data_IF_762601728982
#
_entry.id   IF_762601728982
#
_cell.length_a   1.000
_cell.length_b   1.000
_cell.length_c   1.000
_cell.angle_alpha   90.00
_cell.angle_beta   90.00
_cell.angle_gamma   90.00
#
_symmetry.space_group_name_H-M   'P 1'
#
loop_
_entity.id
_entity.type
_entity.pdbx_description
1 polymer ?
#
# COMPACT_ATOMS: atom_id res chain seq x y z
N UNK A 1 39.57 -19.61 75.12
CA UNK A 1 38.43 -20.38 74.65
C UNK A 1 38.01 -19.93 73.79
N UNK A 2 37.70 -20.83 72.58
CA UNK A 2 37.37 -20.59 71.19
C UNK A 2 35.70 -20.68 71.22
N UNK A 3 34.88 -20.44 70.26
CA UNK A 3 35.29 -20.38 68.97
C UNK A 3 34.80 -18.53 68.59
N UNK A 4 34.36 -18.24 67.31
CA UNK A 4 33.42 -19.09 65.55
C UNK A 4 33.70 -18.04 64.55
N UNK A 5 33.56 -19.27 63.33
CA UNK A 5 32.60 -18.74 62.16
C UNK A 5 32.11 -17.22 62.04
N UNK A 6 32.16 -15.88 61.21
CA UNK A 6 31.23 -16.84 59.97
C UNK A 6 32.14 -16.51 58.44
N UNK A 7 32.23 -16.89 57.09
CA UNK A 7 32.31 -16.46 56.01
C UNK A 7 30.63 -16.28 55.86
N UNK A 8 31.35 -15.02 54.94
CA UNK A 8 30.06 -14.81 54.08
C UNK A 8 30.19 -14.51 52.92
N UNK A 9 30.51 -15.19 52.12
CA UNK A 9 30.24 -14.73 50.52
C UNK A 9 29.30 -14.36 49.72
N UNK A 10 29.71 -13.34 48.93
CA UNK A 10 28.46 -12.39 48.22
C UNK A 10 28.38 -13.06 46.75
N UNK A 11 27.41 -13.62 46.50
CA UNK A 11 26.53 -14.35 44.90
C UNK A 11 27.19 -12.59 43.83
N UNK A 12 27.70 -13.29 42.86
CA UNK A 12 27.79 -12.25 41.50
C UNK A 12 27.09 -12.44 41.06
N UNK A 13 25.37 -11.44 41.16
CA UNK A 13 24.67 -11.27 40.48
C UNK A 13 24.99 -10.55 39.12
N UNK A 14 24.63 -11.71 38.29
CA UNK A 14 24.80 -11.84 36.86
C UNK A 14 23.54 -11.02 36.00
N UNK A 15 23.40 -9.86 36.35
CA UNK A 15 22.66 -8.86 35.00
C UNK A 15 22.47 -8.80 33.82
N UNK A 16 21.65 -10.68 33.30
CA UNK A 16 21.80 -10.71 31.81
C UNK A 16 20.75 -9.25 30.97
N UNK A 17 21.39 -8.24 30.58
CA UNK A 17 20.97 -7.05 29.74
C UNK A 17 19.84 -7.99 28.57
N UNK A 18 18.56 -8.13 28.84
CA UNK A 18 17.78 -8.61 28.13
C UNK A 18 18.08 -7.26 26.59
N UNK A 19 18.03 -7.65 25.58
CA UNK A 19 18.38 -6.79 24.29
C UNK A 19 17.11 -7.19 23.85
N UNK A 20 16.21 -5.73 24.26
CA UNK A 20 15.19 -5.82 23.22
C UNK A 20 15.65 -5.17 21.54
N UNK A 21 15.49 -6.35 21.28
CA UNK A 21 16.19 -6.31 19.62
C UNK A 21 14.56 -5.39 18.81
N UNK A 22 14.95 -4.21 19.30
CA UNK A 22 13.83 -3.45 18.15
C UNK A 22 14.03 -3.45 17.25
N UNK A 23 13.82 -4.16 16.47
CA UNK A 23 14.13 -4.35 14.62
C UNK A 23 14.04 -2.93 13.96
N UNK A 24 15.11 -2.02 13.93
CA UNK A 24 15.55 -1.06 13.38
C UNK A 24 14.40 -0.61 11.76
N UNK A 25 13.21 -0.43 12.33
CA UNK A 25 12.06 -1.00 11.39
C UNK A 25 12.01 -0.31 10.13
N UNK A 26 11.91 -1.43 9.03
CA UNK A 26 11.67 -1.13 8.21
C UNK A 26 10.22 -0.05 7.70
N UNK A 27 10.02 1.30 7.15
CA UNK A 27 8.78 2.06 7.14
C UNK A 27 7.39 1.01 6.32
N UNK A 28 6.78 1.07 7.05
CA UNK A 28 5.80 0.72 6.74
C UNK A 28 5.03 1.08 5.44
N UNK A 29 4.79 -0.42 4.48
CA UNK A 29 4.40 0.15 2.99
C UNK A 29 2.98 1.50 2.96
N UNK A 30 2.03 1.27 3.60
CA UNK A 30 1.56 2.04 3.68
C UNK A 30 0.63 2.52 4.76
N UNK A 31 1.22 3.64 5.07
CA UNK A 31 0.50 3.53 6.35
C UNK A 31 1.28 3.03 7.92
N UNK A 32 0.60 2.44 8.40
CA UNK A 32 0.91 1.18 9.25
C UNK A 32 0.77 -0.05 8.56
N UNK A 33 0.17 -0.40 7.60
CA UNK A 33 0.99 -1.96 6.98
C UNK A 33 1.85 -2.11 6.13
N UNK A 34 1.85 -3.17 6.66
CA UNK A 34 3.35 -3.71 5.91
C UNK A 34 3.40 -5.40 5.50
N UNK A 35 3.64 -5.55 4.47
CA UNK A 35 3.94 -6.80 3.67
C UNK A 35 4.76 -7.96 4.60
N UNK A 36 3.81 -9.12 4.58
CA UNK A 36 4.12 -10.43 5.84
C UNK A 36 3.65 -10.21 6.88
N UNK A 37 2.68 -8.85 7.02
CA UNK A 37 1.81 -8.89 8.58
C UNK A 37 1.19 -10.26 8.31
N UNK A 38 -0.07 -10.62 9.60
CA UNK A 38 -0.93 -10.94 9.58
C UNK A 38 -1.93 -10.37 9.19
N UNK A 39 -3.10 -10.16 8.77
CA UNK A 39 -4.73 -9.35 8.68
C UNK A 39 -4.90 -9.44 10.31
N UNK A 40 -4.87 -10.11 10.95
CA UNK A 40 -5.31 -10.37 12.30
C UNK A 40 -4.48 -9.13 13.38
N UNK A 41 -3.45 -8.48 13.12
CA UNK A 41 -2.69 -7.65 13.47
C UNK A 41 -3.51 -5.90 12.79
N UNK A 42 -4.08 -6.30 11.96
CA UNK A 42 -4.13 -5.07 10.81
C UNK A 42 -5.10 -3.92 11.74
N UNK A 43 -5.15 -3.19 12.34
CA UNK A 43 -5.45 -1.82 12.82
C UNK A 43 -7.15 -1.73 12.51
N UNK A 44 -8.24 -2.32 13.36
CA UNK A 44 -9.50 -2.36 12.87
C UNK A 44 -10.35 -0.72 12.51
N UNK A 45 -9.78 0.00 13.57
CA UNK A 45 -10.00 1.27 13.53
C UNK A 45 -9.83 1.88 13.08
N UNK A 46 -8.46 2.02 12.37
CA UNK A 46 -7.77 2.82 10.95
C UNK A 46 -8.11 2.59 9.58
N UNK A 47 -9.37 1.26 9.29
CA UNK A 47 -9.87 0.96 8.07
C UNK A 47 -11.36 0.46 7.92
N UNK A 48 -11.34 0.92 7.24
CA UNK A 48 -13.34 1.10 7.06
C UNK A 48 -13.85 0.40 5.61
N UNK A 49 -15.36 -0.10 5.76
CA UNK A 49 -15.57 -0.43 4.18
C UNK A 49 -15.10 -1.58 3.56
N UNK A 50 -14.80 -2.68 4.32
CA UNK A 50 -13.69 -3.65 3.94
C UNK A 50 -15.30 -4.80 2.60
N UNK A 51 -14.24 -4.80 1.69
CA UNK A 51 -15.45 -5.58 1.16
C UNK A 51 -14.10 -6.65 -0.05
N UNK A 52 -14.68 -7.46 -0.28
CA UNK A 52 -14.17 -8.42 -1.79
C UNK A 52 -13.79 -7.21 -2.68
N UNK A 53 -12.20 -6.97 -3.27
CA UNK A 53 -12.44 -6.68 -4.12
C UNK A 53 -12.85 -6.72 -5.98
N UNK A 54 -12.93 -8.38 -6.50
CA UNK A 54 -13.33 -8.94 -7.75
C UNK A 54 -14.68 -8.94 -7.36
N UNK A 55 -15.51 -8.88 -6.32
CA UNK A 55 -17.03 -9.17 -6.38
C UNK A 55 -17.79 -8.38 -5.61
N UNK A 56 -18.25 -7.39 -6.67
CA UNK A 56 -18.84 -6.29 -6.21
C UNK A 56 -19.99 -6.57 -5.44
N UNK A 57 -20.19 -5.60 -4.29
CA UNK A 57 -21.11 -5.74 -3.09
C UNK A 57 -21.30 -6.94 -2.29
N UNK A 58 -19.82 -7.45 -2.26
CA UNK A 58 -19.76 -8.33 -1.06
C UNK A 58 -18.68 -7.81 0.08
N UNK A 59 -19.46 -6.92 0.96
CA UNK A 59 -19.19 -6.38 1.80
C UNK A 59 -18.53 -7.38 3.03
N UNK A 60 -17.59 -7.20 3.55
CA UNK A 60 -16.95 -8.08 5.43
C UNK A 60 -17.61 -7.39 6.35
N UNK A 61 -17.84 -7.46 7.85
CA UNK A 61 -17.95 -7.13 8.73
C UNK A 61 -16.25 -6.88 9.46
N UNK A 62 -15.68 -8.11 9.09
CA UNK A 62 -14.02 -8.05 9.91
C UNK A 62 -12.92 -8.91 8.55
N UNK A 63 -11.78 -8.40 8.85
CA UNK A 63 -10.30 -8.54 8.28
C UNK A 63 -10.61 -9.86 7.89
N UNK A 64 -11.13 -10.96 8.78
CA UNK A 64 -11.30 -12.58 9.06
C UNK A 64 -11.92 -13.06 8.17
N UNK A 65 -12.99 -12.06 7.93
CA UNK A 65 -13.76 -12.50 6.86
C UNK A 65 -13.04 -12.73 5.24
N UNK A 66 -11.62 -12.69 4.73
CA UNK A 66 -11.15 -12.12 3.88
C UNK A 66 -11.41 -13.43 2.83
N UNK A 67 -11.22 -14.85 3.63
CA UNK A 67 -11.92 -16.13 3.00
C UNK A 67 -13.29 -16.34 2.22
N UNK A 68 -13.73 -15.57 2.27
CA UNK A 68 -14.96 -14.87 1.47
C UNK A 68 -15.16 -14.58 -0.21
N UNK A 69 -13.66 -14.14 0.08
CA UNK A 69 -13.14 -13.24 -1.06
C UNK A 69 -12.43 -14.81 -1.95
N UNK A 70 -12.96 -14.59 -3.22
CA UNK A 70 -12.42 -15.72 -3.97
C UNK A 70 -10.74 -15.49 -4.29
N UNK A 71 -10.23 -16.62 -4.35
CA UNK A 71 -8.98 -16.21 -4.27
C UNK A 71 -8.52 -16.27 -6.21
N UNK A 72 -6.95 -15.62 -6.49
CA UNK A 72 -6.89 -15.47 -7.61
C UNK A 72 -6.13 -16.42 -7.92
N UNK A 73 -5.28 -16.67 -9.25
CA UNK A 73 -4.39 -17.43 -9.59
C UNK A 73 -3.31 -18.12 -8.95
N UNK A 74 -2.43 -16.73 -8.24
CA UNK A 74 -1.38 -17.24 -7.28
C UNK A 74 -1.95 -18.06 -5.64
N UNK A 75 -3.63 -17.96 -5.48
CA UNK A 75 -4.16 -18.28 -3.81
C UNK A 75 -4.40 -17.00 -3.13
N UNK A 76 -4.27 -15.86 -4.28
CA UNK A 76 -4.22 -14.48 -3.32
C UNK A 76 -5.75 -14.00 -2.91
N UNK A 77 -6.33 -13.30 -1.93
CA UNK A 77 -7.71 -12.72 -2.08
C UNK A 77 -7.66 -11.34 -1.81
N UNK A 78 -8.15 -10.96 -2.63
CA UNK A 78 -8.17 -9.35 -2.98
C UNK A 78 -9.23 -8.77 -1.81
N UNK A 79 -9.18 -8.24 -0.92
CA UNK A 79 -10.09 -7.56 0.25
C UNK A 79 -9.76 -5.33 -0.02
N UNK A 80 -10.84 -5.02 -0.95
CA UNK A 80 -10.83 -3.33 -0.78
C UNK A 80 -10.73 -2.89 0.49
N UNK A 81 -10.19 -1.62 0.87
CA UNK A 81 -10.78 -1.09 1.77
C UNK A 81 -10.36 1.03 1.71
N UNK A 82 -10.81 1.60 2.92
CA UNK A 82 -10.52 3.04 2.85
C UNK A 82 -10.49 3.44 4.29
N UNK A 83 -9.70 3.88 4.08
CA UNK A 83 -8.77 4.84 5.47
C UNK A 83 -10.24 5.23 6.18
N UNK A 84 -9.99 5.09 7.50
CA UNK A 84 -11.09 5.57 8.31
C UNK A 84 -10.40 7.32 8.10
N UNK A 85 -11.73 7.81 8.42
CA UNK A 85 -12.38 9.59 8.42
C UNK A 85 -11.93 9.93 9.48
N UNK A 86 -12.90 8.80 10.43
CA UNK A 86 -12.87 9.66 12.25
C UNK A 86 -12.03 9.07 12.59
N UNK A 87 -10.60 8.71 12.78
CA UNK A 87 -9.17 8.87 13.12
C UNK A 87 -8.29 9.74 12.67
N UNK A 88 -9.07 10.57 11.73
CA UNK A 88 -8.31 12.08 11.24
C UNK A 88 -9.00 13.23 11.45
N UNK A 89 -8.93 13.83 12.88
CA UNK A 89 -9.23 14.98 13.07
C UNK A 89 -9.18 16.05 11.89
N UNK A 90 -7.98 16.34 11.57
CA UNK A 90 -7.81 17.63 9.99
C UNK A 90 -8.84 17.00 8.85
N UNK A 91 -9.66 15.86 8.88
CA UNK A 91 -10.39 15.79 7.36
C UNK A 91 -11.84 16.44 8.16
N UNK A 92 -12.10 17.06 9.24
CA UNK A 92 -13.38 17.88 9.51
C UNK A 92 -13.15 19.12 9.02
N UNK A 93 -11.94 19.57 9.32
CA UNK A 93 -10.97 21.32 8.69
C UNK A 93 -11.25 21.24 7.03
N UNK A 94 -10.70 19.99 6.51
CA UNK A 94 -10.53 20.58 5.16
C UNK A 94 -10.51 19.42 3.73
N UNK A 95 -11.48 19.53 2.99
CA UNK A 95 -11.42 17.85 1.74
C UNK A 95 -9.57 17.82 1.21
N UNK A 96 -8.73 18.61 1.83
CA UNK A 96 -7.31 17.82 1.55
C UNK A 96 -7.15 16.86 2.31
N UNK A 97 -7.66 16.48 3.30
CA UNK A 97 -7.41 15.32 4.71
C UNK A 97 -8.78 14.24 4.48
N UNK A 98 -9.77 14.82 3.37
CA UNK A 98 -11.35 13.80 3.75
C UNK A 98 -11.07 12.96 2.57
N UNK A 99 -11.32 11.40 3.05
CA UNK A 99 -11.73 10.09 2.11
C UNK A 99 -9.93 9.15 1.97
N UNK A 100 -10.04 8.41 1.09
CA UNK A 100 -8.39 7.24 0.91
C UNK A 100 -8.24 8.30 0.07
N UNK A 101 -7.07 8.92 0.34
CA UNK A 101 -6.08 10.02 0.10
C UNK A 101 -4.48 9.31 -0.03
N UNK A 102 -3.86 9.65 -1.31
CA UNK A 102 -1.95 9.21 -0.75
C UNK A 102 -1.65 10.85 -1.86
N UNK A 103 -0.71 10.89 -1.11
CA UNK A 103 -0.08 12.58 -1.88
C UNK A 103 -1.02 13.66 -2.00
N UNK A 104 -2.63 13.68 -1.18
CA UNK A 104 -3.12 13.94 -1.84
C UNK A 104 -4.26 13.40 -2.67
N UNK A 105 -3.99 12.63 -3.72
CA UNK A 105 -4.81 11.89 -4.92
C UNK A 105 -5.73 10.78 -4.07
N UNK A 106 -6.96 11.13 -4.68
CA UNK A 106 -8.26 10.01 -4.09
C UNK A 106 -7.49 8.67 -4.54
N UNK A 107 -7.56 7.74 -4.10
CA UNK A 107 -7.07 6.15 -4.20
C UNK A 107 -7.76 5.38 -4.17
N UNK A 108 -8.21 4.11 -4.35
CA UNK A 108 -8.58 2.96 -4.07
C UNK A 108 -7.66 1.94 -3.73
N UNK A 109 -7.96 1.69 -2.78
CA UNK A 109 -6.72 0.53 -1.65
C UNK A 109 -7.45 -1.27 -1.75
N UNK A 110 -6.27 -1.78 -2.03
CA UNK A 110 -6.22 -3.35 -2.22
C UNK A 110 -5.18 -3.86 -1.66
N UNK A 111 -5.82 -5.12 -0.58
CA UNK A 111 -4.77 -6.30 0.16
C UNK A 111 -5.26 -7.03 -0.38
N UNK A 112 -3.84 -8.07 -0.87
CA UNK A 112 -4.06 -9.33 -1.35
C UNK A 112 -3.70 -10.25 -0.39
N UNK A 113 -4.27 -10.84 0.36
CA UNK A 113 -3.84 -11.69 1.23
C UNK A 113 -3.68 -13.63 0.89
N UNK A 114 -3.03 -14.23 1.24
CA UNK A 114 -2.87 -15.47 1.06
C UNK A 114 -3.87 -16.31 2.22
N UNK A 115 -3.80 -17.82 1.75
CA UNK A 115 -4.91 -18.51 2.19
C UNK A 115 -4.55 -18.51 4.06
N UNK A 116 -3.69 -18.34 4.63
CA UNK A 116 -3.01 -18.19 5.79
C UNK A 116 -3.81 -17.48 6.67
N UNK A 117 -3.81 -15.94 5.92
CA UNK A 117 -3.97 -14.69 6.56
C UNK A 117 -2.86 -13.49 6.44
N UNK A 118 -2.00 -13.76 5.90
CA UNK A 118 -0.58 -13.03 5.49
C UNK A 118 -1.16 -12.10 4.02
N UNK A 119 -0.62 -10.77 4.83
CA UNK A 119 -0.27 -9.58 3.84
C UNK A 119 0.78 -9.58 2.57
N UNK A 120 0.66 -9.98 1.19
CA UNK A 120 1.15 -10.42 0.42
C UNK A 120 1.41 -9.16 -0.58
N UNK A 121 0.79 -8.33 -1.15
CA UNK A 121 0.91 -7.45 -2.24
C UNK A 121 -0.15 -6.55 -1.24
N UNK A 122 -0.13 -5.04 -2.05
CA UNK A 122 -0.38 -3.78 -1.55
C UNK A 122 -0.61 -3.27 -2.73
N UNK A 123 -1.98 -3.14 -3.28
CA UNK A 123 -2.66 -2.01 -4.33
C UNK A 123 -3.14 -0.85 -4.06
N UNK A 124 -2.78 0.28 -4.66
CA UNK A 124 -2.61 1.58 -4.84
C UNK A 124 -3.21 1.81 -6.12
N UNK A 125 -4.57 2.23 -6.55
CA UNK A 125 -5.13 2.39 -8.03
C UNK A 125 -5.72 4.22 -7.49
N UNK A 126 -5.49 4.87 -8.62
CA UNK A 126 -5.67 6.38 -8.28
C UNK A 126 -7.42 6.19 -8.70
N UNK A 127 -8.47 6.82 -7.96
CA UNK A 127 -10.06 6.68 -8.31
C UNK A 127 -10.35 7.17 -9.42
N UNK A 128 -11.11 6.46 -10.49
CA UNK A 128 -10.88 6.73 -11.66
C UNK A 128 -13.02 7.62 -11.65
N UNK A 129 -12.97 7.57 -10.96
CA UNK A 129 -14.19 8.21 -10.06
C UNK A 129 -14.17 9.63 -9.78
N UNK A 130 -13.15 10.08 -9.26
CA UNK A 130 -12.92 11.07 -8.39
C UNK A 130 -13.09 12.32 -9.31
N UNK A 131 -13.67 13.29 -8.55
CA UNK A 131 -13.93 14.99 -9.23
C UNK A 131 -13.58 15.38 -10.44
N UNK A 132 -13.02 15.86 -11.14
CA UNK A 132 -12.29 16.25 -12.37
C UNK A 132 -11.15 16.84 -12.09
N UNK A 133 -10.95 17.47 -11.13
CA UNK A 133 -9.31 18.24 -10.56
C UNK A 133 -9.14 17.71 -10.20
N UNK A 134 -9.12 16.77 -9.34
CA UNK A 134 -7.88 15.18 -9.25
C UNK A 134 -8.23 13.92 -10.43
N UNK A 135 -9.15 13.65 -11.01
CA UNK A 135 -8.93 12.63 -12.20
C UNK A 135 -7.84 13.71 -13.28
N UNK A 136 -7.83 14.71 -13.71
CA UNK A 136 -6.93 15.38 -14.44
C UNK A 136 -5.49 15.03 -14.09
N UNK A 137 -5.28 14.92 -12.99
CA UNK A 137 -4.01 14.80 -12.04
C UNK A 137 -3.03 13.88 -11.89
N UNK A 138 -4.22 12.63 -11.88
CA UNK A 138 -4.28 10.82 -11.46
C UNK A 138 -2.85 10.57 -11.77
N UNK A 139 -2.34 10.84 -12.97
CA UNK A 139 -1.06 10.24 -13.54
C UNK A 139 0.24 11.28 -12.53
N UNK A 140 0.13 11.90 -11.90
CA UNK A 140 1.06 12.57 -10.77
C UNK A 140 1.59 11.99 -9.41
N UNK A 141 -0.14 11.04 -8.92
CA UNK A 141 0.68 10.63 -8.35
C UNK A 141 1.96 9.46 -7.84
N UNK A 142 2.43 9.15 -9.39
CA UNK A 142 3.31 8.20 -9.37
C UNK A 142 4.80 8.79 -9.27
N UNK A 143 4.62 10.38 -9.35
CA UNK A 143 6.19 11.41 -8.93
C UNK A 143 5.82 11.55 -7.58
N UNK A 144 5.02 11.11 -6.84
CA UNK A 144 5.07 10.88 -5.26
C UNK A 144 5.56 9.89 -4.59
N UNK A 145 4.95 8.98 -5.54
CA UNK A 145 5.86 7.50 -5.25
C UNK A 145 7.09 7.51 -5.35
N UNK A 146 7.64 8.16 -6.31
CA UNK A 146 9.35 7.85 -6.42
C UNK A 146 9.81 8.40 -5.87
N UNK A 147 9.20 10.29 -5.36
CA UNK A 147 9.76 11.15 -4.28
C UNK A 147 10.27 10.10 -2.99
N UNK A 148 8.74 9.84 -2.64
CA UNK A 148 8.62 8.34 -1.39
C UNK A 148 9.87 7.31 -1.23
N UNK A 149 9.96 6.92 -2.24
CA UNK A 149 10.87 5.61 -2.38
C UNK A 149 12.15 6.06 -2.94
N UNK A 150 12.64 7.27 -3.55
CA UNK A 150 13.76 7.44 -3.33
C UNK A 150 13.92 7.42 -5.59
N UNK A 151 14.01 8.33 -6.24
CA UNK A 151 14.24 8.16 -7.72
C UNK A 151 15.64 7.48 -8.31
N UNK A 152 16.26 6.84 -7.16
CA UNK A 152 17.09 5.45 -7.66
C UNK A 152 17.00 4.58 -7.49
N UNK A 153 17.13 3.78 -8.51
CA UNK A 153 17.20 2.47 -8.81
C UNK A 153 15.43 1.78 -9.44
N UNK A 154 15.03 2.61 -10.36
CA UNK A 154 13.89 2.54 -10.87
C UNK A 154 14.62 2.20 -12.31
N UNK A 155 13.97 1.62 -13.18
CA UNK A 155 13.73 0.84 -14.33
C UNK A 155 12.31 1.18 -15.13
N UNK A 156 12.25 2.00 -15.92
CA UNK A 156 11.41 2.70 -16.22
C UNK A 156 11.54 2.11 -17.85
N UNK A 157 10.44 1.44 -18.49
CA UNK A 157 10.29 1.27 -20.09
C UNK A 157 8.42 2.36 -20.33
N UNK A 158 8.93 2.45 -21.28
CA UNK A 158 7.58 3.25 -22.36
C UNK A 158 6.88 1.69 -23.20
N UNK A 159 5.52 1.69 -22.76
CA UNK A 159 4.66 0.37 -24.09
C UNK A 159 4.26 1.26 -25.02
N UNK A 160 4.67 0.46 -25.80
CA UNK A 160 3.80 0.70 -27.32
C UNK A 160 2.57 1.29 -27.07
N UNK A 161 2.38 2.18 -28.12
CA UNK A 161 0.92 2.96 -28.38
C UNK A 161 0.32 2.11 -29.43
N UNK A 162 -0.76 2.17 -29.06
CA UNK A 162 -2.35 1.01 -29.35
C UNK A 162 -2.68 1.57 -31.10
N UNK A 163 -3.06 0.91 -31.67
CA UNK A 163 -3.67 1.81 -32.91
C UNK A 163 -4.52 3.17 -32.73
N UNK A 164 -4.50 4.19 -32.84
CA UNK A 164 -5.30 5.14 -32.91
C UNK A 164 -5.33 5.89 -31.54
N UNK A 165 -4.60 5.32 -30.81
CA UNK A 165 -3.91 6.25 -29.12
C UNK A 165 -3.38 7.92 -29.68
N UNK A 166 -4.30 8.48 -28.60
CA UNK A 166 -4.00 9.84 -28.98
C UNK A 166 -3.48 10.57 -27.89
N UNK A 167 -2.83 11.89 -27.72
CA UNK A 167 -2.49 12.47 -26.88
C UNK A 167 -3.89 13.09 -26.20
N UNK A 168 -3.20 13.62 -24.89
CA UNK A 168 -4.29 14.50 -23.95
C UNK A 168 -3.39 15.78 -23.71
N UNK A 169 -3.86 17.06 -24.67
CA UNK A 169 -3.30 18.45 -23.73
C UNK A 169 -1.78 18.48 -24.66
N UNK A 170 -1.06 17.52 -25.32
CA UNK A 170 -0.26 16.96 -26.23
C UNK A 170 1.10 16.35 -25.35
N UNK A 171 0.33 15.92 -24.28
CA UNK A 171 0.97 14.50 -23.29
C UNK A 171 0.60 13.06 -23.54
N UNK A 172 1.51 12.11 -24.26
CA UNK A 172 0.82 10.93 -24.15
C UNK A 172 2.30 10.45 -23.41
N UNK A 173 1.37 9.27 -22.63
CA UNK A 173 2.30 8.45 -21.26
C UNK A 173 1.29 7.12 -21.26
N UNK A 174 2.79 6.04 -21.34
CA UNK A 174 2.31 4.89 -21.07
C UNK A 174 3.66 4.04 -20.52
N UNK A 175 4.04 4.52 -19.03
CA UNK A 175 5.10 3.83 -18.49
C UNK A 175 5.08 3.06 -17.29
N UNK A 176 6.03 1.70 -17.73
CA UNK A 176 5.94 1.31 -16.49
C UNK A 176 7.02 1.41 -15.71
N UNK A 177 7.36 1.78 -14.50
CA UNK A 177 8.63 1.90 -13.40
C UNK A 177 8.34 0.85 -13.11
N UNK A 178 9.81 0.01 -12.33
CA UNK A 178 10.20 -1.16 -11.36
C UNK A 178 11.01 -0.90 -10.89
N UNK A 179 11.05 -1.11 -9.37
CA UNK A 179 12.33 -1.03 -8.54
C UNK A 179 12.13 -2.05 -7.70
N UNK A 180 12.95 -2.96 -7.15
CA UNK A 180 13.27 -4.12 -6.77
C UNK A 180 14.26 -3.81 -5.34
N UNK A 181 14.08 -4.49 -4.58
CA UNK A 181 14.66 -4.11 -3.07
C UNK A 181 14.97 -5.57 -2.44
N UNK A 182 15.74 -6.06 -1.77
CA UNK A 182 15.99 -7.36 -0.61
C UNK A 182 14.49 -7.64 -0.64
N UNK A 183 13.64 -7.22 0.12
CA UNK A 183 12.51 -7.76 0.56
C UNK A 183 10.95 -7.36 -0.25
N UNK A 184 11.30 -6.46 -1.38
CA UNK A 184 9.79 -5.26 -1.81
C UNK A 184 10.56 -5.58 -3.71
N UNK A 185 9.33 -5.72 -4.17
CA UNK A 185 9.31 -5.42 -5.71
C UNK A 185 8.27 -4.32 -5.54
N UNK A 186 8.49 -3.03 -6.21
CA UNK A 186 7.92 -1.90 -5.97
C UNK A 186 7.40 -1.98 -7.77
N UNK A 187 6.23 -1.97 -8.19
CA UNK A 187 5.35 -2.04 -9.95
C UNK A 187 4.93 -0.43 -9.94
N UNK A 188 5.18 0.41 -10.80
CA UNK A 188 4.41 1.52 -10.72
C UNK A 188 4.39 1.92 -12.50
N UNK A 189 2.83 1.92 -12.44
CA UNK A 189 2.79 2.65 -13.86
C UNK A 189 1.74 3.79 -13.68
N UNK A 190 2.27 4.71 -15.03
CA UNK A 190 2.00 5.77 -14.94
C UNK A 190 1.13 5.87 -16.77
N UNK A 191 -0.20 6.21 -16.52
CA UNK A 191 -0.75 6.59 -18.14
C UNK A 191 -1.63 8.39 -17.98
N UNK A 192 -1.46 8.71 -19.15
CA UNK A 192 -2.49 9.27 -20.10
C UNK A 192 -2.26 9.32 -21.42
N UNK A 193 -3.29 8.64 -22.10
CA UNK A 193 -4.08 8.99 -23.20
C UNK A 193 -5.27 8.82 -23.42
N UNK A 194 -5.74 8.86 -24.76
CA UNK A 194 -7.24 9.11 -25.10
C UNK A 194 -7.01 7.77 -26.58
N UNK A 195 -8.48 6.75 -25.97
CA UNK A 195 -8.24 5.85 -26.45
C UNK A 195 -8.76 6.41 -28.05
N UNK A 196 -8.45 5.37 -29.52
CA UNK A 196 -9.46 5.41 -30.78
C UNK A 196 -11.51 5.66 -29.98
N UNK A 197 -11.44 6.48 -30.62
CA UNK A 197 -12.92 7.19 -30.95
C UNK A 197 -13.65 8.03 -29.43
N UNK A 198 -12.76 8.01 -28.48
CA UNK A 198 -12.76 8.75 -27.13
C UNK A 198 -13.06 9.88 -27.64
N UNK A 199 -14.32 10.17 -26.67
CA UNK A 199 -14.49 11.92 -26.60
C UNK A 199 -13.60 12.74 -25.72
N UNK A 200 -13.30 14.06 -26.57
CA UNK A 200 -11.84 14.88 -25.59
C UNK A 200 -12.53 14.79 -24.19
N UNK A 201 -13.58 14.50 -23.54
CA UNK A 201 -13.84 15.02 -22.37
C UNK A 201 -13.44 13.22 -21.44
N UNK A 202 -13.09 12.65 -22.01
CA UNK A 202 -12.87 11.39 -21.38
C UNK A 202 -11.25 10.52 -22.20
N UNK A 203 -10.96 10.23 -21.31
CA UNK A 203 -9.54 9.93 -21.33
C UNK A 203 -8.90 9.37 -20.31
N UNK A 204 -7.95 8.26 -20.44
CA UNK A 204 -7.30 7.69 -19.70
C UNK A 204 -6.21 8.37 -19.29
N UNK A 205 -6.20 8.45 -17.89
CA UNK A 205 -5.61 9.45 -16.53
C UNK A 205 -5.44 9.10 -15.31
N UNK A 206 -4.23 8.05 -15.31
CA UNK A 206 -3.64 6.89 -13.81
C UNK A 206 -2.81 6.79 -12.98
N UNK A 207 -2.78 6.16 -12.14
CA UNK A 207 -1.43 5.91 -11.08
C UNK A 207 -1.88 4.26 -10.76
N UNK A 208 -1.39 3.64 -11.47
CA UNK A 208 -1.33 2.17 -10.75
C UNK A 208 0.10 1.68 -9.85
N UNK A 209 0.18 1.38 -8.51
CA UNK A 209 1.03 0.78 -7.97
C UNK A 209 1.29 -0.12 -7.21
N UNK A 210 2.01 -0.61 -7.20
CA UNK A 210 1.82 -2.34 -6.33
C UNK A 210 3.08 -2.61 -5.36
N UNK A 211 2.84 -2.72 -4.25
CA UNK A 211 4.00 -3.28 -3.63
C UNK A 211 3.56 -4.54 -3.29
N UNK A 212 4.52 -5.50 -3.52
CA UNK A 212 4.75 -6.60 -3.26
C UNK A 212 6.18 -7.63 -3.20
N UNK A 213 6.25 -8.25 -2.10
CA UNK A 213 7.27 -9.49 -1.33
C UNK A 213 8.50 -9.48 -2.64
N UNK A 214 9.37 -9.33 -2.74
CA UNK A 214 10.69 -9.90 -3.67
C UNK A 214 10.33 -11.17 -3.97
N UNK A 215 9.70 -12.08 -4.44
CA UNK A 215 10.32 -13.26 -5.35
C UNK A 215 11.51 -13.88 -5.48
N UNK A 216 12.20 -14.24 -4.73
CA UNK A 216 13.63 -15.02 -4.51
C UNK A 216 14.01 -15.21 -5.95
#
# INVERSE_FOLDING_TARGET
MTPRLLMWALPLSLLLAVGSNADVGQAADLRDLSLGMSIANIPAQEYVGLACADKKGAELAAWGEFRTCPPDEMGLRAISFRFNIETNPLAAVNDKYQGTKLGGHPVLLTGLVEGSGVLKRIRIDTDPNARPFWHKKAHLLALIIRARYGDDGWTCRDAERDEGETSVGGLLIKERCEKRSEHRQLILYREVYRRAGQPLSDFVNATHFIIEEAMD
#
